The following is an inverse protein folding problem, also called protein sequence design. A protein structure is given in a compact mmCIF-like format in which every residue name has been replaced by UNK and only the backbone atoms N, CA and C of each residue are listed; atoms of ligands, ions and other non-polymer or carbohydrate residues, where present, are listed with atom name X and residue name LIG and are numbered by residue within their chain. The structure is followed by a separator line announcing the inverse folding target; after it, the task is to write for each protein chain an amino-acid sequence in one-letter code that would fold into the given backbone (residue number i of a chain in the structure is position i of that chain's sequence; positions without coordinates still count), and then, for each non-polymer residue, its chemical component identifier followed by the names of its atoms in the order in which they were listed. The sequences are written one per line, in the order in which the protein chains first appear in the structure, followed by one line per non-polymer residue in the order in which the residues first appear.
data_IF_900657187367
#
_entry.id   IF_900657187367
#
_cell.length_a   1.000
_cell.length_b   1.000
_cell.length_c   1.000
_cell.angle_alpha   90.00
_cell.angle_beta   90.00
_cell.angle_gamma   90.00
#
_symmetry.space_group_name_H-M   'P 1'
#
loop_
_entity.id
_entity.type
_entity.pdbx_description
1 polymer ?
#
# COMPACT_ATOMS: atom_id res chain seq x y z
N UNK A 1 -2.81 -9.20 4.70
CA UNK A 1 -1.99 -8.22 3.75
C UNK A 1 -2.82 -7.06 3.20
N UNK A 2 -3.81 -7.96 1.97
CA UNK A 2 -4.34 -6.94 1.17
C UNK A 2 -5.42 -6.75 1.83
N UNK A 3 -6.22 -6.91 2.80
CA UNK A 3 -7.61 -6.51 3.91
C UNK A 3 -7.61 -4.89 3.34
N UNK A 4 -6.50 -4.02 3.20
CA UNK A 4 -7.11 -2.56 2.99
C UNK A 4 -7.62 -2.56 1.55
N UNK A 5 -7.47 -3.02 0.71
CA UNK A 5 -8.18 -3.25 -0.54
C UNK A 5 -9.31 -3.29 -0.80
N UNK A 6 -9.79 -4.70 0.00
CA UNK A 6 -10.69 -5.27 0.34
C UNK A 6 -11.84 -3.83 0.69
N UNK A 7 -11.19 -3.29 2.39
CA UNK A 7 -11.70 -2.36 3.09
C UNK A 7 -12.32 -1.32 1.97
N UNK A 8 -11.22 -0.97 1.34
CA UNK A 8 -11.60 0.40 0.62
C UNK A 8 -12.61 0.10 -0.84
N UNK A 9 -12.80 -1.10 -1.21
CA UNK A 9 -14.17 -1.40 -2.21
C UNK A 9 -15.46 -1.88 -1.89
N UNK A 10 -15.92 -2.62 -0.67
CA UNK A 10 -16.76 -2.88 0.24
C UNK A 10 -17.26 -1.56 1.15
N UNK A 11 -16.23 -1.17 1.64
CA UNK A 11 -16.50 -0.12 2.99
C UNK A 11 -16.70 -0.89 4.75
N UNK A 12 -16.73 -2.26 4.08
CA UNK A 12 -16.27 -3.10 5.51
C UNK A 12 -15.06 -2.94 6.01
N UNK A 13 -15.19 -2.22 7.30
CA UNK A 13 -13.59 -2.90 8.32
C UNK A 13 -12.96 -4.10 8.72
N UNK A 14 -12.68 -4.92 7.97
CA UNK A 14 -12.51 -6.50 7.97
C UNK A 14 -11.87 -7.11 9.57
N UNK A 15 -11.03 -5.58 9.85
CA UNK A 15 -10.56 -6.12 11.61
C UNK A 15 -11.18 -6.19 12.62
N UNK A 16 -12.37 -4.98 12.26
CA UNK A 16 -13.35 -4.45 13.25
C UNK A 16 -14.55 -5.87 13.23
N UNK A 17 -14.55 -6.41 12.08
CA UNK A 17 -15.58 -7.41 11.56
C UNK A 17 -14.84 -9.02 12.29
N UNK A 18 -13.89 -9.47 12.53
CA UNK A 18 -12.67 -10.24 13.11
C UNK A 18 -13.22 -10.43 14.34
N UNK A 19 -12.57 -9.04 15.24
CA UNK A 19 -13.37 -8.86 16.30
C UNK A 19 -14.63 -9.09 17.02
N UNK A 20 -15.73 -8.59 16.61
CA UNK A 20 -17.40 -8.76 16.68
C UNK A 20 -17.40 -10.20 15.78
N UNK A 21 -17.34 -11.17 15.36
CA UNK A 21 -17.01 -12.63 15.46
C UNK A 21 -16.49 -13.52 16.17
N UNK A 22 -15.20 -12.97 16.56
CA UNK A 22 -14.65 -13.87 18.21
C UNK A 22 -15.43 -13.38 19.10
N UNK A 23 -16.54 -12.16 19.34
CA UNK A 23 -17.23 -11.87 20.21
C UNK A 23 -18.63 -12.84 20.08
N UNK A 24 -18.27 -13.53 19.16
CA UNK A 24 -20.37 -14.19 18.71
C UNK A 24 -21.42 -13.34 18.11
N UNK A 25 -20.60 -12.70 17.08
CA UNK A 25 -21.48 -12.01 16.19
C UNK A 25 -21.14 -12.92 14.90
N UNK A 26 -22.85 -12.41 14.53
CA UNK A 26 -22.85 -13.25 12.97
C UNK A 26 -22.22 -12.81 11.95
N UNK A 27 -21.37 -13.14 11.11
CA UNK A 27 -20.94 -12.70 9.55
C UNK A 27 -21.37 -11.67 9.35
N UNK A 28 -21.54 -10.75 8.81
CA UNK A 28 -21.81 -9.62 8.04
C UNK A 28 -21.94 -10.13 6.65
N UNK A 29 -23.42 -9.36 5.90
CA UNK A 29 -22.95 -9.79 4.04
C UNK A 29 -21.88 -9.06 3.80
N UNK A 30 -20.85 -9.66 3.18
CA UNK A 30 -20.06 -8.18 2.31
C UNK A 30 -21.41 -6.98 1.13
N UNK A 31 -20.50 -5.77 1.74
CA UNK A 31 -21.18 -5.02 0.72
C UNK A 31 -20.85 -5.42 -0.39
N UNK A 32 -21.59 -4.12 -1.41
CA UNK A 32 -21.16 -4.24 -2.99
C UNK A 32 -19.87 -3.66 -3.42
N UNK A 33 -19.39 -4.37 -3.89
CA UNK A 33 -17.95 -3.91 -4.66
C UNK A 33 -18.06 -2.33 -4.91
N UNK A 34 -17.02 -1.46 -4.88
CA UNK A 34 -17.23 -0.18 -5.76
C UNK A 34 -15.97 0.24 -6.04
N UNK A 35 -15.56 0.42 -7.25
CA UNK A 35 -14.56 1.44 -7.48
C UNK A 35 -13.52 0.05 -7.82
N UNK A 36 -12.56 0.53 -7.97
CA UNK A 36 -11.23 0.05 -7.81
C UNK A 36 -10.12 0.35 -7.00
N UNK A 37 -9.56 -0.56 -6.27
CA UNK A 37 -8.40 0.03 -5.21
C UNK A 37 -6.73 -0.79 -5.93
N UNK A 38 -5.46 -0.31 -5.00
CA UNK A 38 -4.46 -0.73 -5.32
C UNK A 38 -3.81 -0.40 -4.26
N UNK A 39 -2.87 -1.38 -3.65
CA UNK A 39 -2.27 -1.33 -2.39
C UNK A 39 -0.33 -1.58 -3.07
N UNK A 40 0.41 -0.82 -2.35
CA UNK A 40 1.87 -0.80 -2.49
C UNK A 40 1.82 -1.07 -1.54
N UNK A 41 2.76 -2.16 -0.64
CA UNK A 41 3.67 -2.60 -0.03
C UNK A 41 4.75 -1.44 -0.22
N UNK A 42 5.52 -0.73 1.29
CA UNK A 42 6.13 0.24 1.11
C UNK A 42 7.34 -0.83 2.19
N UNK A 43 8.30 -0.95 1.92
CA UNK A 43 9.23 -1.80 2.22
C UNK A 43 10.56 -0.93 2.31
N UNK A 44 11.47 -1.25 3.65
CA UNK A 44 12.36 -0.58 4.16
C UNK A 44 13.84 -1.53 2.98
N UNK A 45 13.68 -1.61 2.11
CA UNK A 45 14.69 -2.54 0.95
C UNK A 45 15.11 -1.25 -0.08
N UNK A 46 16.43 -1.83 -0.44
CA UNK A 46 17.53 -1.28 -2.00
C UNK A 46 17.03 -1.76 -2.98
N UNK A 47 17.42 -1.19 -3.61
CA UNK A 47 17.10 -1.61 -5.21
C UNK A 47 17.64 -3.00 -5.71
N UNK A 48 18.26 -3.58 -4.57
CA UNK A 48 18.50 -4.89 -4.68
C UNK A 48 17.35 -6.37 -3.36
N UNK A 49 16.66 -5.51 -3.21
CA UNK A 49 15.98 -6.08 -2.15
C UNK A 49 16.86 -6.55 -0.95
N UNK A 50 17.17 -5.92 -0.15
CA UNK A 50 18.60 -6.16 0.87
C UNK A 50 17.86 -5.33 1.71
N UNK A 51 17.53 -5.57 2.92
CA UNK A 51 16.79 -4.62 3.83
C UNK A 51 17.86 -3.74 4.38
N UNK A 52 17.46 -2.06 4.16
CA UNK A 52 17.55 -1.24 4.83
C UNK A 52 17.31 -0.50 6.00
N UNK A 53 17.58 -1.14 6.97
CA UNK A 53 17.42 -0.51 8.81
C UNK A 53 17.92 0.52 8.56
N UNK A 54 17.86 1.45 9.91
CA UNK A 54 18.20 2.98 9.87
C UNK A 54 16.74 3.57 10.37
N UNK A 55 17.59 4.61 11.01
CA UNK A 55 16.64 6.32 11.37
C UNK A 55 15.75 6.57 10.39
N UNK A 56 15.07 7.02 10.36
CA UNK A 56 14.01 7.60 9.76
C UNK A 56 13.86 9.52 9.94
N UNK A 57 14.49 9.89 9.02
CA UNK A 57 14.70 11.61 9.09
C UNK A 57 13.75 12.68 8.71
N UNK A 58 13.10 12.20 7.78
CA UNK A 58 12.27 12.51 6.90
C UNK A 58 11.09 11.57 6.95
N UNK A 59 9.67 12.44 6.98
CA UNK A 59 8.24 11.50 6.65
C UNK A 59 7.47 12.31 6.08
N UNK A 60 6.91 12.39 5.19
CA UNK A 60 5.90 13.09 4.41
C UNK A 60 4.82 11.98 3.47
N UNK A 61 3.86 12.04 4.45
CA UNK A 61 2.57 11.18 3.79
C UNK A 61 1.56 11.47 3.27
N UNK A 62 1.46 10.89 2.09
CA UNK A 62 0.66 11.38 0.75
C UNK A 62 -0.83 11.19 1.39
N UNK A 63 -1.71 12.30 1.00
CA UNK A 63 -2.97 12.58 0.97
C UNK A 63 -4.22 12.47 -0.33
N UNK A 64 -5.24 13.13 0.61
CA UNK A 64 -5.89 13.29 -0.53
C UNK A 64 -7.46 12.61 -0.54
N UNK A 65 -8.30 12.79 -1.34
CA UNK A 65 -9.26 11.86 -2.05
C UNK A 65 -8.92 10.62 -2.79
N UNK A 66 -9.36 9.10 -1.66
CA UNK A 66 -9.06 8.27 -2.29
C UNK A 66 -7.69 7.32 -1.75
N UNK A 67 -7.08 8.40 -1.15
CA UNK A 67 -5.93 7.56 -0.51
C UNK A 67 -5.89 7.59 1.41
N UNK A 68 -5.31 6.04 1.50
CA UNK A 68 -4.89 5.99 2.17
C UNK A 68 -3.65 5.42 3.06
N UNK A 69 -2.74 5.49 3.85
CA UNK A 69 -1.85 4.90 4.75
C UNK A 69 -1.37 4.43 6.24
N UNK A 70 -1.91 3.22 5.98
CA UNK A 70 -1.22 2.88 7.32
C UNK A 70 0.16 2.42 7.28
N UNK A 71 0.42 2.87 8.31
CA UNK A 71 2.09 3.03 8.67
C UNK A 71 2.09 2.91 10.57
N UNK A 72 3.07 2.45 10.59
CA UNK A 72 3.45 3.07 12.05
C UNK A 72 5.24 3.98 11.85
N UNK A 73 5.27 4.16 11.09
CA UNK A 73 6.86 5.10 11.02
C UNK A 73 6.37 6.76 11.56
N UNK A 74 7.65 7.50 12.08
CA UNK A 74 7.32 8.61 12.43
C UNK A 74 8.65 9.18 12.31
N UNK A 75 8.88 10.51 12.29
CA UNK A 75 10.36 11.16 12.42
C UNK A 75 10.82 10.98 13.45
N UNK A 76 12.36 10.36 13.39
CA UNK A 76 13.09 9.56 14.68
C UNK A 76 13.28 8.02 14.76
N UNK A 77 12.32 7.33 14.37
CA UNK A 77 11.90 5.91 14.46
C UNK A 77 12.88 5.47 13.95
N UNK A 78 13.09 4.04 14.47
CA UNK A 78 14.44 3.53 14.05
C UNK A 78 14.26 2.00 13.96
N UNK A 79 13.97 1.86 12.28
CA UNK A 79 13.42 0.35 11.48
C UNK A 79 14.34 -0.59 11.80
N UNK A 80 13.56 -1.74 12.51
CA UNK A 80 15.19 -2.13 12.92
C UNK A 80 15.16 -3.73 12.24
N UNK A 81 16.67 -4.10 12.18
CA UNK A 81 16.82 -5.82 11.38
C UNK A 81 16.00 -6.97 11.60
N UNK A 82 15.53 -6.90 12.43
CA UNK A 82 15.15 -7.94 13.30
C UNK A 82 13.70 -8.92 12.70
N UNK A 83 12.77 -7.79 11.84
CA UNK A 83 11.21 -7.83 11.74
C UNK A 83 11.49 -7.68 10.29
N UNK A 84 10.53 -7.82 9.68
CA UNK A 84 10.24 -7.51 7.54
C UNK A 84 10.09 -6.32 8.08
N UNK A 85 10.62 -6.06 6.56
CA UNK A 85 10.62 -4.92 6.32
C UNK A 85 9.60 -3.41 5.36
N UNK A 86 8.79 -4.35 5.52
CA UNK A 86 7.16 -3.59 5.73
C UNK A 86 7.49 -1.98 6.40
N UNK A 87 7.12 -1.07 5.92
CA UNK A 87 7.02 -0.08 6.68
C UNK A 87 5.86 1.00 6.64
N UNK A 88 5.32 0.88 5.27
CA UNK A 88 3.68 1.31 5.37
C UNK A 88 3.00 0.63 3.97
N UNK A 89 1.88 1.05 4.06
CA UNK A 89 0.99 0.23 2.97
C UNK A 89 0.26 1.56 2.59
N UNK A 90 0.34 1.99 0.47
CA UNK A 90 -0.18 2.99 0.43
C UNK A 90 -1.30 2.26 -0.57
N UNK A 91 -2.67 3.03 -0.24
CA UNK A 91 -4.10 2.49 -0.71
C UNK A 91 -4.56 3.45 -1.41
N UNK A 92 -4.37 3.33 -3.19
CA UNK A 92 -5.34 4.23 -3.29
C UNK A 92 -6.77 3.74 -4.43
N UNK A 93 -7.68 4.46 -3.95
CA UNK A 93 -9.28 3.92 -4.32
C UNK A 93 -9.50 4.86 -5.10
N UNK A 94 -10.21 4.34 -6.70
CA UNK A 94 -10.83 4.76 -7.60
C UNK A 94 -12.17 4.58 -7.65
N UNK A 95 -12.97 5.22 -9.04
CA UNK A 95 -13.59 4.69 -9.17
C UNK A 95 -13.78 3.94 -10.71
N UNK A 96 -12.60 3.82 -11.01
CA UNK A 96 -12.13 3.01 -11.89
C UNK A 96 -10.47 2.20 -11.76
N UNK A 97 -10.29 1.59 -12.52
CA UNK A 97 -8.52 1.27 -12.81
C UNK A 97 -7.97 2.48 -12.83
N UNK A 98 -8.20 3.35 -13.66
CA UNK A 98 -7.32 4.34 -14.32
C UNK A 98 -7.12 5.31 -13.22
N UNK A 99 -8.36 5.39 -12.53
CA UNK A 99 -8.28 6.57 -11.46
C UNK A 99 -7.33 6.01 -10.53
N UNK A 100 -7.93 5.11 -9.94
CA UNK A 100 -7.09 4.24 -9.47
C UNK A 100 -5.35 4.00 -9.18
N UNK A 101 -4.99 4.24 -10.54
CA UNK A 101 -3.47 4.29 -10.57
C UNK A 101 -2.69 5.66 -10.76
N UNK A 102 -3.32 6.39 -10.94
CA UNK A 102 -3.16 7.69 -11.02
C UNK A 102 -3.10 8.50 -9.61
N UNK A 103 -4.66 7.96 -8.72
CA UNK A 103 -3.88 8.28 -7.71
C UNK A 103 -3.05 7.82 -7.18
N UNK A 104 -2.31 6.66 -7.07
CA UNK A 104 -1.36 5.88 -6.21
C UNK A 104 0.02 6.37 -7.43
N UNK A 105 0.15 6.59 -8.06
CA UNK A 105 1.26 7.50 -8.78
C UNK A 105 0.99 8.70 -7.98
N UNK A 106 0.84 9.56 -8.47
CA UNK A 106 0.52 11.11 -7.22
C UNK A 106 1.09 10.38 -5.42
N UNK A 107 0.29 9.70 -5.41
CA UNK A 107 0.38 9.25 -3.48
C UNK A 107 1.96 8.86 -3.64
N UNK A 108 2.53 7.64 -4.49
CA UNK A 108 3.92 7.43 -4.56
C UNK A 108 5.10 8.85 -4.57
N UNK A 109 4.46 9.60 -6.07
CA UNK A 109 5.45 10.57 -6.25
C UNK A 109 5.52 12.27 -4.46
N UNK A 110 4.03 11.97 -3.66
CA UNK A 110 4.15 12.77 -2.81
C UNK A 110 4.96 12.28 -1.73
N UNK A 111 4.91 10.72 -1.98
CA UNK A 111 5.52 9.95 -0.38
C UNK A 111 6.92 10.12 -0.55
N UNK A 112 7.87 10.76 0.92
CA UNK A 112 8.70 10.83 1.35
C UNK A 112 9.45 10.10 2.46
N UNK A 113 9.94 9.40 2.47
CA UNK A 113 10.88 8.29 4.03
C UNK A 113 12.33 8.94 3.65
N UNK A 114 13.01 9.59 4.22
CA UNK A 114 14.14 10.12 4.73
C UNK A 114 14.77 9.04 5.60
N UNK A 115 16.48 8.68 5.54
CA UNK A 115 17.24 7.97 6.34
C UNK A 115 17.24 6.49 6.17
N UNK A 116 16.26 6.44 5.04
CA UNK A 116 16.48 4.72 5.03
C UNK A 116 15.98 4.53 3.46
N UNK A 117 16.39 3.94 2.39
CA UNK A 117 16.48 3.16 1.46
C UNK A 117 14.72 2.21 1.56
N UNK A 118 14.12 2.86 -0.06
CA UNK A 118 12.47 1.82 0.06
C UNK A 118 12.44 1.62 -1.15
N UNK A 119 11.65 0.44 -1.59
CA UNK A 119 11.16 -0.02 -2.46
C UNK A 119 9.96 1.05 -3.77
N UNK A 120 9.87 2.14 -3.17
CA UNK A 120 8.93 3.36 -3.75
C UNK A 120 8.89 3.39 -4.93
N UNK A 121 10.55 3.81 -5.45
CA UNK A 121 10.87 3.88 -6.80
C UNK A 121 10.68 2.93 -8.20
N UNK A 122 10.66 1.75 -7.30
CA UNK A 122 10.48 0.44 -7.93
C UNK A 122 8.87 0.56 -8.59
N UNK A 123 7.90 0.46 -7.06
CA UNK A 123 6.61 0.68 -7.73
C UNK A 123 5.97 1.48 -8.55
N UNK A 124 6.69 3.29 -8.81
CA UNK A 124 6.48 4.50 -9.84
C UNK A 124 6.92 3.79 -11.04
N UNK A 125 7.93 2.95 -11.33
CA UNK A 125 8.60 2.41 -12.41
C UNK A 125 7.59 1.08 -12.97
N UNK A 126 6.73 0.58 -12.29
CA UNK A 126 5.55 -0.77 -12.45
C UNK A 126 4.53 0.05 -13.16
N UNK A 127 4.27 0.54 -11.91
CA UNK A 127 2.80 1.53 -12.00
C UNK A 127 2.55 2.17 -13.55
N UNK A 128 3.71 2.93 -13.76
CA UNK A 128 4.10 3.53 -15.26
C UNK A 128 4.10 2.73 -16.56
N UNK A 129 4.53 1.45 -16.42
CA UNK A 129 4.77 0.23 -17.65
C UNK A 129 2.98 0.44 -18.41
N UNK A 130 3.28 1.09 -19.95
CA UNK A 130 2.01 0.50 -20.03
C UNK A 130 1.34 -0.74 -19.94
N UNK A 131 2.18 -2.07 -19.78
CA UNK A 131 1.77 -3.44 -19.91
C UNK A 131 1.36 -3.96 -18.77
N UNK A 132 1.38 -2.96 -17.46
CA UNK A 132 1.15 -2.79 -15.96
C UNK A 132 -0.27 -1.67 -16.00
N UNK A 133 -0.18 -0.80 -17.06
CA UNK A 133 -1.66 -0.04 -16.56
C UNK A 133 -2.70 -0.60 -18.17
N UNK A 134 -2.59 -1.41 -18.67
CA UNK A 134 -2.87 -1.72 -20.06
C UNK A 134 -3.55 -2.95 -19.29
N UNK A 135 -3.46 -3.96 -18.13
CA UNK A 135 -3.95 -4.88 -17.12
C UNK A 135 -3.49 -6.28 -18.05
N UNK A 136 -4.01 -7.18 -17.82
CA UNK A 136 -4.03 -8.25 -18.02
C UNK A 136 -2.14 -9.15 -17.44
N UNK A 137 -1.84 -8.28 -16.97
CA UNK A 137 -0.01 -8.95 -16.01
C UNK A 137 -0.74 -9.80 -14.90
N UNK A 138 0.32 -10.96 -15.16
CA UNK A 138 0.24 -11.43 -14.04
C UNK A 138 1.79 -11.42 -12.84
N UNK A 139 1.76 -12.70 -11.90
CA UNK A 139 2.93 -12.57 -10.66
C UNK A 139 3.66 -12.87 -11.46
N UNK A 140 4.19 -13.32 -12.83
CA UNK A 140 5.34 -12.91 -13.46
C UNK A 140 6.07 -11.93 -13.97
N UNK A 141 5.22 -10.92 -14.17
CA UNK A 141 5.75 -10.06 -14.82
C UNK A 141 6.78 -8.94 -14.52
N UNK A 142 7.22 -9.31 -13.10
CA UNK A 142 8.01 -8.33 -12.49
C UNK A 142 9.61 -9.88 -12.30
N UNK A 143 9.80 -10.26 -12.86
CA UNK A 143 10.80 -11.18 -13.42
C UNK A 143 11.04 -11.07 -14.84
N UNK A 144 11.13 -10.60 -15.56
CA UNK A 144 11.67 -10.18 -16.65
C UNK A 144 12.26 -8.91 -16.66
#
# INVERSE_FOLDING_TARGET
VEHPVTEMVTGVDLVAAQLRIAGGDTVLPAGEERGHAIECRINAEDDAFRPSPGRVTELILPGGAGIRVDTHLYPGYVVPHHYDSLVAKVIAHGGDRAEALARMLRALRELRIGGIETNRKRHIEMLSDPAFQAGGVDTGFLRN
#
